data_IF_007129262942
#
_entry.id   IF_007129262942
#
_cell.length_a   1.000
_cell.length_b   1.000
_cell.length_c   1.000
_cell.angle_alpha   90.00
_cell.angle_beta   90.00
_cell.angle_gamma   90.00
#
_symmetry.space_group_name_H-M   'P 1'
#
loop_
_entity.id
_entity.type
_entity.pdbx_description
1 polymer ?
#
# COMPACT_ATOMS: atom_id res chain seq x y z
N UNK A 1 -10.92 -25.87 13.38
CA UNK A 1 -10.25 -26.90 13.53
C UNK A 1 -9.19 -26.53 14.36
N UNK A 2 -8.54 -27.46 15.51
CA UNK A 2 -7.30 -27.37 16.44
C UNK A 2 -5.87 -26.39 16.42
N UNK A 3 -5.99 -25.82 14.63
CA UNK A 3 -4.92 -24.95 14.70
C UNK A 3 -5.21 -23.85 14.46
N UNK A 4 -6.31 -23.63 14.11
CA UNK A 4 -7.01 -21.98 13.74
C UNK A 4 -7.29 -21.07 15.13
N UNK A 5 -7.43 -21.82 16.16
CA UNK A 5 -7.86 -21.22 17.40
C UNK A 5 -6.29 -20.67 17.69
N UNK A 6 -5.16 -21.78 18.14
CA UNK A 6 -3.79 -21.27 18.22
C UNK A 6 -3.27 -20.46 17.28
N UNK A 7 -3.17 -20.35 16.46
CA UNK A 7 -3.23 -19.26 15.56
C UNK A 7 -3.65 -17.94 15.73
N UNK A 8 -4.95 -17.85 15.90
CA UNK A 8 -5.36 -16.73 16.41
C UNK A 8 -4.90 -16.37 17.63
N UNK A 9 -4.37 -16.84 18.66
CA UNK A 9 -3.71 -17.41 20.02
C UNK A 9 -2.34 -16.40 20.02
N UNK A 10 -1.76 -16.88 18.96
CA UNK A 10 -0.84 -16.01 18.87
C UNK A 10 -0.75 -14.70 17.95
N UNK A 11 -2.00 -14.22 17.52
CA UNK A 11 -2.02 -13.06 16.43
C UNK A 11 -2.54 -12.25 17.79
N UNK A 12 -3.18 -12.62 18.56
CA UNK A 12 -3.89 -11.70 19.65
C UNK A 12 -2.46 -11.37 20.47
N UNK A 13 -1.74 -12.05 20.32
CA UNK A 13 -0.15 -11.86 21.51
C UNK A 13 0.39 -10.77 20.49
N UNK A 14 -0.10 -10.33 19.52
CA UNK A 14 0.66 -9.73 18.69
C UNK A 14 2.15 -10.21 17.81
N UNK A 15 1.93 -11.59 17.66
CA UNK A 15 3.27 -12.09 17.05
C UNK A 15 2.49 -12.47 15.72
N UNK A 16 2.85 -12.05 14.52
CA UNK A 16 2.86 -12.38 12.76
C UNK A 16 2.97 -13.87 13.13
N UNK A 17 2.63 -14.25 11.82
CA UNK A 17 2.59 -15.86 11.69
C UNK A 17 3.17 -16.14 9.95
N UNK A 18 4.44 -16.57 10.05
CA UNK A 18 5.09 -16.70 8.64
C UNK A 18 4.43 -18.33 7.84
N UNK A 19 3.52 -18.27 6.96
CA UNK A 19 2.94 -19.53 6.68
C UNK A 19 2.97 -20.17 4.99
N UNK A 20 2.60 -21.30 5.08
CA UNK A 20 2.95 -21.61 3.35
C UNK A 20 1.18 -22.33 3.21
N UNK A 21 0.79 -21.89 1.94
CA UNK A 21 -0.48 -22.28 1.23
C UNK A 21 0.00 -22.38 -0.52
N UNK A 22 -0.93 -24.03 -0.57
CA UNK A 22 -1.35 -23.81 -1.82
C UNK A 22 -1.56 -22.28 -2.84
N UNK A 23 -1.54 -22.21 -4.15
CA UNK A 23 -2.26 -21.09 -4.81
C UNK A 23 -3.08 -21.48 -5.93
N UNK A 24 -3.92 -20.93 -6.20
CA UNK A 24 -4.56 -21.52 -7.68
C UNK A 24 -4.92 -20.49 -8.07
N UNK A 25 -4.89 -20.80 -9.46
CA UNK A 25 -4.75 -19.83 -10.44
C UNK A 25 -5.97 -18.44 -10.40
N UNK A 26 -7.17 -19.00 -9.57
CA UNK A 26 -8.11 -17.83 -9.56
C UNK A 26 -7.25 -16.31 -8.80
N UNK A 27 -6.32 -16.90 -7.69
CA UNK A 27 -5.74 -15.71 -6.89
C UNK A 27 -5.04 -14.53 -7.80
N UNK A 28 -4.84 -14.49 -9.10
CA UNK A 28 -4.37 -13.88 -10.37
C UNK A 28 -5.15 -13.40 -11.47
N UNK A 29 -6.70 -14.10 -11.01
CA UNK A 29 -7.89 -13.33 -11.71
C UNK A 29 -9.03 -12.47 -11.28
N UNK A 30 -9.95 -11.83 -11.22
CA UNK A 30 -10.61 -11.09 -10.67
C UNK A 30 -11.99 -12.12 -10.27
N UNK A 31 -12.20 -12.03 -9.36
CA UNK A 31 -12.17 -10.31 -8.25
C UNK A 31 -11.07 -10.54 -7.40
N UNK A 32 -10.84 -12.12 -6.83
CA UNK A 32 -9.43 -12.11 -6.22
C UNK A 32 -7.84 -11.31 -5.97
N UNK A 33 -7.84 -11.30 -7.77
CA UNK A 33 -6.66 -10.27 -7.84
C UNK A 33 -6.92 -8.88 -7.73
N UNK A 34 -7.79 -8.43 -7.71
CA UNK A 34 -8.19 -6.86 -7.55
C UNK A 34 -8.76 -6.55 -5.86
N UNK A 35 -9.88 -7.45 -5.31
CA UNK A 35 -9.79 -7.38 -3.91
C UNK A 35 -8.89 -7.94 -2.87
N UNK A 36 -8.33 -9.21 -3.29
CA UNK A 36 -7.29 -9.79 -2.16
C UNK A 36 -8.56 -11.30 -1.42
N UNK A 37 -9.69 -10.72 -1.98
CA UNK A 37 -10.97 -11.76 -1.29
C UNK A 37 -10.68 -12.90 -1.73
N UNK A 38 -10.07 -14.18 -0.70
CA UNK A 38 -9.85 -15.41 -1.20
C UNK A 38 -10.87 -16.20 -0.91
N UNK A 39 -11.36 -17.14 -1.85
CA UNK A 39 -12.44 -18.31 -1.19
C UNK A 39 -11.62 -19.32 -1.03
N UNK A 40 -12.62 -20.69 -0.47
CA UNK A 40 -12.37 -21.89 -0.91
C UNK A 40 -11.93 -22.28 -2.33
N UNK A 41 -11.12 -22.76 -1.71
CA UNK A 41 -10.62 -23.83 -4.18
C UNK A 41 -11.95 -24.39 -3.86
N UNK A 42 -12.71 -24.68 -5.20
CA UNK A 42 -13.34 -25.39 -5.80
C UNK A 42 -12.51 -26.61 -6.31
N UNK A 43 -12.69 -27.53 -6.48
CA UNK A 43 -12.06 -29.50 -6.49
C UNK A 43 -11.04 -29.19 -8.14
N UNK A 44 -12.16 -28.25 -9.05
CA UNK A 44 -12.10 -28.44 -10.38
C UNK A 44 -10.92 -26.99 -10.49
N UNK A 45 -10.25 -26.59 -9.84
CA UNK A 45 -9.45 -25.05 -9.56
C UNK A 45 -8.28 -25.76 -9.62
N UNK A 46 -7.90 -25.04 -10.57
CA UNK A 46 -6.34 -25.61 -10.96
C UNK A 46 -5.06 -24.73 -10.04
N UNK A 47 -4.63 -25.82 -9.21
CA UNK A 47 -3.29 -25.14 -8.67
C UNK A 47 -1.69 -24.68 -9.11
N UNK A 48 -1.39 -23.35 -9.23
CA UNK A 48 -0.23 -23.55 -9.49
C UNK A 48 1.12 -23.01 -8.73
N UNK A 49 0.79 -23.43 -7.74
CA UNK A 49 2.50 -24.00 -6.64
C UNK A 49 1.85 -23.93 -5.29
N UNK A 50 2.87 -23.48 -4.43
CA UNK A 50 3.04 -23.31 -3.06
C UNK A 50 3.36 -21.67 -3.42
N UNK A 51 2.84 -21.07 -2.11
CA UNK A 51 3.33 -19.40 -1.86
C UNK A 51 3.67 -19.14 -0.12
N UNK A 52 4.19 -18.50 0.29
CA UNK A 52 4.53 -18.43 1.53
C UNK A 52 4.15 -16.68 2.09
N UNK A 53 3.67 -17.17 3.17
CA UNK A 53 3.13 -15.28 3.52
C UNK A 53 3.30 -14.77 4.57
N UNK A 54 2.80 -13.79 5.34
CA UNK A 54 2.94 -13.59 6.60
C UNK A 54 0.68 -12.77 7.09
N UNK A 55 0.18 -14.07 7.98
CA UNK A 55 -0.58 -13.67 9.27
C UNK A 55 -0.15 -12.36 9.79
N UNK A 56 -1.22 -11.63 9.90
CA UNK A 56 -0.98 -10.03 10.63
C UNK A 56 -2.39 -9.80 11.44
N UNK A 57 -3.45 -10.44 11.61
CA UNK A 57 -4.54 -10.54 11.90
C UNK A 57 -5.59 -11.55 11.36
N UNK A 58 -6.35 -11.21 12.32
CA UNK A 58 -7.59 -12.39 12.07
C UNK A 58 -8.87 -11.76 12.26
N UNK A 59 -10.46 -12.01 12.11
CA UNK A 59 -11.72 -11.79 12.21
C UNK A 59 -12.74 -12.63 12.03
N UNK A 60 -13.41 -13.00 12.87
CA UNK A 60 -14.16 -14.00 13.31
C UNK A 60 -15.82 -12.81 12.26
N UNK A 61 -16.16 -13.95 11.74
CA UNK A 61 -17.29 -13.63 10.98
C UNK A 61 -18.19 -15.30 10.28
N UNK A 62 -18.96 -15.33 11.00
CA UNK A 62 -20.18 -16.63 10.71
C UNK A 62 -20.36 -16.77 9.48
N UNK A 63 -20.37 -16.31 8.34
CA UNK A 63 -20.76 -16.15 7.00
C UNK A 63 -19.65 -16.19 6.26
N UNK A 64 -18.58 -16.35 6.60
CA UNK A 64 -17.23 -16.43 6.51
C UNK A 64 -17.13 -18.32 5.93
N UNK A 65 -16.50 -19.16 4.90
CA UNK A 65 -16.72 -20.32 5.56
C UNK A 65 -15.35 -20.83 6.25
N UNK A 66 -15.72 -21.47 7.13
CA UNK A 66 -14.77 -21.83 8.89
C UNK A 66 -15.15 -20.87 9.92
N UNK A 67 -15.69 -19.90 9.83
CA UNK A 67 -16.09 -18.62 11.18
C UNK A 67 -15.44 -17.41 10.94
N UNK A 68 -14.78 -17.31 9.76
CA UNK A 68 -13.80 -16.13 9.72
C UNK A 68 -12.79 -16.17 8.89
N UNK A 69 -11.76 -15.17 9.33
CA UNK A 69 -10.76 -15.05 8.42
C UNK A 69 -9.58 -14.60 8.33
N UNK A 70 -8.17 -15.29 8.49
CA UNK A 70 -6.88 -14.22 8.82
C UNK A 70 -6.50 -13.35 7.63
N UNK A 71 -6.19 -12.09 8.26
CA UNK A 71 -5.66 -10.77 7.29
C UNK A 71 -4.01 -11.47 6.87
N UNK A 72 -3.95 -11.25 5.75
CA UNK A 72 -2.35 -11.95 5.22
C UNK A 72 -1.76 -10.66 4.35
N UNK A 73 -0.43 -10.37 4.66
CA UNK A 73 0.12 -9.62 3.82
C UNK A 73 0.96 -10.42 2.84
N UNK A 74 0.78 -9.93 1.53
CA UNK A 74 1.37 -10.90 0.12
C UNK A 74 2.22 -10.03 -0.12
N UNK A 75 3.26 -10.58 -1.25
CA UNK A 75 4.55 -10.56 -1.20
C UNK A 75 4.22 -9.79 -2.30
N UNK A 76 3.35 -9.58 -3.43
CA UNK A 76 3.17 -9.12 -5.21
C UNK A 76 3.14 -8.16 -4.77
N UNK A 77 3.43 -6.99 -4.06
CA UNK A 77 3.09 -5.50 -4.64
C UNK A 77 2.25 -5.09 -3.88
N UNK A 78 1.62 -3.90 -4.01
CA UNK A 78 0.34 -3.11 -3.92
C UNK A 78 -0.26 -2.78 -5.28
N UNK A 79 -0.27 -3.18 -6.46
CA UNK A 79 -0.85 -3.53 -7.62
C UNK A 79 -2.12 -5.01 -7.52
N UNK A 80 -1.48 -6.01 -6.80
CA UNK A 80 -2.46 -6.64 -6.10
C UNK A 80 -3.05 -6.36 -5.11
N UNK A 81 -4.48 -6.66 -5.10
CA UNK A 81 -5.48 -6.26 -4.07
C UNK A 81 -5.52 -4.92 -3.76
N UNK A 82 -5.56 -4.23 -5.05
CA UNK A 82 -5.55 -2.71 -4.55
C UNK A 82 -6.55 -1.95 -4.49
N UNK A 83 -7.42 -2.70 -4.77
CA UNK A 83 -8.97 -2.62 -3.73
C UNK A 83 -9.61 -3.23 -3.04
N UNK A 84 -8.62 -3.79 -1.88
CA UNK A 84 -8.31 -4.93 -0.90
C UNK A 84 -8.97 -3.59 0.65
N UNK A 85 -10.13 -4.26 0.96
CA UNK A 85 -10.56 -3.23 2.19
C UNK A 85 -9.25 -3.55 3.67
N UNK A 86 -8.87 -4.33 3.44
CA UNK A 86 -7.45 -3.83 4.32
C UNK A 86 -6.63 -2.91 4.12
N UNK A 87 -6.15 -3.58 2.74
CA UNK A 87 -5.20 -2.26 2.34
C UNK A 87 -4.47 -2.82 0.90
N UNK A 88 -4.00 -2.19 0.19
CA UNK A 88 -3.31 -2.66 -1.17
C UNK A 88 -2.39 -4.07 -1.20
N UNK A 89 -2.18 -4.82 -1.63
CA UNK A 89 -1.03 -5.97 -1.64
C UNK A 89 -1.70 -7.27 -0.28
N UNK A 90 -3.02 -7.21 0.50
CA UNK A 90 -3.21 -7.62 1.49
C UNK A 90 -4.86 -8.66 1.31
N UNK A 91 -4.61 -9.86 1.40
CA UNK A 91 -5.62 -10.58 1.58
C UNK A 91 -6.64 -10.89 2.72
N UNK A 92 -7.82 -11.08 2.10
CA UNK A 92 -8.60 -11.79 3.18
C UNK A 92 -8.46 -13.34 2.84
N UNK A 93 -8.37 -14.01 3.45
CA UNK A 93 -8.22 -15.54 3.36
C UNK A 93 -9.04 -16.58 4.54
N UNK A 94 -10.01 -16.91 4.23
CA UNK A 94 -10.86 -17.65 4.95
C UNK A 94 -10.75 -18.70 6.06
N UNK A 95 -11.07 -18.50 7.02
CA UNK A 95 -9.90 -20.08 8.26
C UNK A 95 -10.01 -21.61 7.92
N UNK A 96 -11.45 -21.47 6.89
CA UNK A 96 -11.34 -22.96 6.39
C UNK A 96 -10.60 -23.33 5.10
N UNK A 97 -9.85 -21.92 4.83
CA UNK A 97 -9.22 -22.27 3.27
C UNK A 97 -7.44 -22.64 4.21
N UNK A 98 -7.36 -22.05 5.61
CA UNK A 98 -5.98 -22.24 6.14
C UNK A 98 -6.11 -23.66 6.49
N UNK A 99 -7.31 -23.91 7.54
CA UNK A 99 -7.19 -24.98 8.17
C UNK A 99 -7.65 -26.73 6.66
N UNK A 100 -7.55 -26.14 5.79
CA UNK A 100 -7.73 -27.36 4.49
C UNK A 100 -6.49 -27.55 4.32
N UNK A 101 -6.06 -26.40 4.09
CA UNK A 101 -4.42 -26.25 2.76
C UNK A 101 -3.55 -25.70 3.35
N UNK A 102 -3.40 -25.25 4.69
CA UNK A 102 -2.09 -24.89 5.16
C UNK A 102 -0.94 -26.13 5.54
N UNK A 103 0.33 -25.84 5.00
CA UNK A 103 1.41 -26.84 5.10
C UNK A 103 2.25 -27.01 6.16
N UNK A 104 2.71 -25.57 6.89
CA UNK A 104 3.65 -24.71 7.68
C UNK A 104 3.52 -23.68 8.04
N UNK A 105 3.23 -23.36 9.32
CA UNK A 105 3.18 -22.55 10.39
C UNK A 105 4.47 -21.72 10.98
N UNK A 106 5.09 -20.68 11.23
CA UNK A 106 6.36 -20.30 12.04
C UNK A 106 5.53 -19.17 12.97
N UNK A 107 5.75 -19.06 13.91
CA UNK A 107 5.44 -17.64 14.81
C UNK A 107 6.80 -16.96 14.65
N UNK A 108 6.90 -15.65 14.56
CA UNK A 108 7.80 -14.95 14.89
C UNK A 108 7.81 -14.41 15.92
N UNK A 109 8.81 -14.90 16.87
CA UNK A 109 9.35 -14.32 18.46
C UNK A 109 10.48 -13.11 18.46
N UNK A 110 10.01 -12.47 19.49
CA UNK A 110 10.94 -11.45 19.60
C UNK A 110 11.30 -10.31 18.72
N UNK A 111 9.70 -10.52 17.78
CA UNK A 111 9.15 -9.32 17.22
C UNK A 111 9.46 -7.58 18.03
N UNK A 112 10.60 -6.64 18.12
CA UNK A 112 10.02 -5.80 18.61
C UNK A 112 8.66 -4.75 18.46
N UNK A 113 7.99 -4.46 19.56
CA UNK A 113 6.47 -3.69 19.17
C UNK A 113 6.94 -3.05 18.64
N UNK A 114 5.38 -2.66 17.70
CA UNK A 114 5.63 -1.94 17.02
C UNK A 114 6.25 -0.08 17.22
N UNK A 115 6.89 0.54 16.79
CA UNK A 115 7.62 1.68 17.57
C UNK A 115 6.21 2.56 17.66
N UNK A 116 6.04 3.11 18.42
CA UNK A 116 4.98 4.48 19.10
C UNK A 116 4.90 5.08 17.81
N UNK A 117 3.63 5.36 17.71
CA UNK A 117 3.16 6.25 16.58
C UNK A 117 4.02 7.31 16.96
N UNK A 118 4.96 7.72 15.54
CA UNK A 118 5.75 9.05 16.01
C UNK A 118 4.63 10.20 15.65
N UNK A 119 4.31 10.80 16.72
CA UNK A 119 3.47 11.69 17.12
C UNK A 119 4.17 12.81 15.39
N UNK A 120 3.50 13.24 14.81
CA UNK A 120 3.89 14.38 13.43
C UNK A 120 4.95 15.56 14.25
N UNK A 121 5.83 15.26 14.30
CA UNK A 121 6.96 15.81 14.94
C UNK A 121 6.55 17.57 14.23
N UNK A 122 5.91 18.48 15.40
CA UNK A 122 6.21 20.06 14.61
C UNK A 122 6.91 20.17 13.62
N UNK A 123 5.98 20.58 12.51
CA UNK A 123 6.78 21.09 11.28
C UNK A 123 7.76 22.08 11.49
N UNK A 124 9.35 21.98 11.38
CA UNK A 124 9.75 23.60 11.34
C UNK A 124 9.22 24.59 10.58
N UNK A 125 9.04 25.59 11.50
CA UNK A 125 8.12 26.59 10.61
C UNK A 125 9.20 27.50 10.30
N UNK A 126 8.87 27.55 8.83
CA UNK A 126 9.95 28.05 7.78
C UNK A 126 10.47 29.49 8.35
N UNK A 127 11.52 28.88 8.22
CA UNK A 127 12.77 29.95 8.87
C UNK A 127 12.44 31.67 7.83
N UNK A 128 12.07 32.79 8.73
CA UNK A 128 12.25 33.50 7.77
C UNK A 128 13.40 33.94 6.62
N UNK A 129 12.57 34.14 5.49
CA UNK A 129 13.60 34.26 4.23
C UNK A 129 13.94 35.42 4.80
N UNK A 130 15.66 36.36 4.52
CA UNK A 130 16.27 36.94 4.77
C UNK A 130 15.73 37.41 3.39
N UNK A 131 15.00 38.65 4.09
CA UNK A 131 14.44 40.06 3.27
C UNK A 131 15.91 40.51 2.20
N UNK A 132 15.86 40.93 1.22
CA UNK A 132 17.13 41.09 0.27
C UNK A 132 17.16 42.39 1.16
N UNK A 133 18.74 42.52 1.36
CA UNK A 133 19.08 43.92 1.35
C UNK A 133 19.17 44.99 0.84
N UNK A 134 18.17 45.84 0.71
CA UNK A 134 18.37 46.74 -0.67
C UNK A 134 19.60 47.12 -0.81
N UNK A 135 20.29 47.31 -2.05
CA UNK A 135 21.76 47.50 -2.47
C UNK A 135 21.54 49.11 -2.15
N UNK A 136 22.56 50.11 -0.86
CA UNK A 136 22.70 51.44 -1.38
C UNK A 136 22.56 51.65 -2.61
N UNK A 137 21.61 53.43 -2.89
CA UNK A 137 22.39 53.55 -4.78
C UNK A 137 23.28 53.76 -4.48
N UNK A 138 24.00 53.49 -6.36
CA UNK A 138 25.42 53.59 -6.73
C UNK A 138 24.75 54.91 -7.40
N UNK A 139 25.45 55.44 -8.07
CA UNK A 139 25.64 56.56 -9.34
C UNK A 139 24.92 56.21 -10.37
N UNK A 140 24.27 56.39 -11.38
CA UNK A 140 23.97 55.91 -12.36
C UNK A 140 24.76 55.82 -13.29
N UNK A 141 25.54 55.38 -14.35
CA UNK A 141 25.90 55.77 -15.73
C UNK A 141 25.65 55.74 -17.03
N UNK A 142 25.58 56.46 -17.60
CA UNK A 142 24.60 56.81 -18.64
C UNK A 142 24.13 56.25 -19.30
N UNK A 143 23.12 55.95 -19.75
CA UNK A 143 21.92 55.63 -20.63
C UNK A 143 22.54 55.27 -22.18
N UNK A 144 22.51 53.68 -22.81
CA UNK A 144 22.71 53.35 -23.70
C UNK A 144 21.48 53.57 -24.57
N UNK A 145 21.67 53.52 -25.79
CA UNK A 145 20.14 53.87 -26.66
C UNK A 145 19.47 52.07 -26.81
N UNK A 146 18.23 52.30 -27.32
CA UNK A 146 17.40 50.95 -27.18
C UNK A 146 17.59 50.43 -28.90
N UNK A 147 17.88 49.17 -28.33
CA UNK A 147 17.89 48.18 -29.49
C UNK A 147 16.29 47.43 -29.43
N UNK A 148 15.80 46.27 -30.64
CA UNK A 148 14.42 46.45 -30.56
C UNK A 148 13.96 45.23 -29.70
N UNK A 149 12.65 44.86 -29.21
CA UNK A 149 12.74 43.31 -29.10
C UNK A 149 12.08 42.64 -29.36
N UNK A 150 12.51 41.58 -29.32
CA UNK A 150 11.44 40.44 -30.16
C UNK A 150 10.85 40.12 -28.91
N UNK A 151 9.53 39.67 -29.22
CA UNK A 151 8.45 38.79 -28.68
C UNK A 151 8.33 37.67 -28.79
N UNK A 152 8.77 36.67 -28.37
CA UNK A 152 8.40 35.04 -28.71
C UNK A 152 8.02 34.54 -27.26
N UNK A 153 6.87 33.96 -27.27
CA UNK A 153 6.31 32.65 -26.64
C UNK A 153 4.61 33.10 -26.08
N UNK A 154 4.65 34.04 -25.27
CA UNK A 154 3.33 34.23 -25.19
C UNK A 154 2.20 34.29 -26.30
N UNK A 155 2.89 35.00 -27.34
CA UNK A 155 1.44 35.54 -28.43
C UNK A 155 0.86 34.25 -29.42
N UNK A 156 1.37 33.39 -29.11
CA UNK A 156 1.37 31.90 -30.24
C UNK A 156 -0.08 30.98 -29.30
N UNK A 157 0.49 31.30 -27.95
CA UNK A 157 -0.43 30.14 -26.71
C UNK A 157 -2.31 31.11 -27.10
N UNK A 158 -1.94 32.34 -27.29
CA UNK A 158 -3.03 32.52 -27.42
C UNK A 158 -4.09 32.80 -29.01
N UNK A 159 -3.37 32.23 -29.84
CA UNK A 159 -4.40 32.39 -30.71
C UNK A 159 -5.15 30.82 -31.29
N UNK A 160 -4.41 29.33 -29.97
CA UNK A 160 -4.90 28.13 -30.16
C UNK A 160 -6.25 27.52 -29.90
N UNK A 161 -6.91 29.06 -28.47
CA UNK A 161 -7.68 28.09 -27.37
C UNK A 161 -9.18 29.60 -28.12
N UNK A 162 -9.18 30.08 -28.68
CA UNK A 162 -10.08 31.19 -29.02
C UNK A 162 -10.47 31.03 -30.84
N UNK A 163 -11.32 30.37 -31.28
CA UNK A 163 -11.65 30.65 -32.29
C UNK A 163 -12.41 30.10 -33.20
N UNK A 164 -13.77 30.36 -32.63
CA UNK A 164 -15.57 30.10 -32.88
C UNK A 164 -15.44 28.34 -32.88
#
# INVERSE_FOLDING_TARGET
PRWVDTLKEQLANGMPIAFSVPVYRYWLTEPAKLDGNIRVPLSSDPGIGGHAMIMVGYQDDVAVPGGGYFMVRNSWGEGWASESDLAPGYARVPYKYIADNCRSAFVATGVAAPPEPVQPQPTPQPTPTPQPVQPKPQPEPPKPAPKPGNNSVIDWIRKLLGGK
#
